data_IF_779808713956
#
_entry.id   IF_779808713956
#
_cell.length_a   1.000
_cell.length_b   1.000
_cell.length_c   1.000
_cell.angle_alpha   90.00
_cell.angle_beta   90.00
_cell.angle_gamma   90.00
#
_symmetry.space_group_name_H-M   'P 1'
#
loop_
_entity.id
_entity.type
_entity.pdbx_description
1 polymer ?
#
# COMPACT_ATOMS: atom_id res chain seq x y z
N UNK A 1 -13.66 -0.47 2.53
CA UNK A 1 -12.80 1.28 2.02
C UNK A 1 -11.74 1.46 3.36
N UNK A 2 -13.18 1.76 4.60
CA UNK A 2 -12.39 2.72 5.91
C UNK A 2 -11.39 2.22 6.32
N UNK A 3 -10.93 0.42 6.33
CA UNK A 3 -10.19 -0.11 7.32
C UNK A 3 -8.64 0.36 6.36
N UNK A 4 -9.20 0.37 4.79
CA UNK A 4 -8.20 0.16 4.21
C UNK A 4 -7.37 1.31 3.98
N UNK A 5 -8.43 2.36 3.93
CA UNK A 5 -7.74 4.18 3.66
C UNK A 5 -6.90 4.51 5.00
N UNK A 6 -7.43 4.47 6.05
CA UNK A 6 -6.65 4.17 7.62
C UNK A 6 -5.58 3.79 7.85
N UNK A 7 -5.43 2.45 7.29
CA UNK A 7 -3.64 1.42 6.68
C UNK A 7 -2.83 1.99 6.44
N UNK A 8 -3.19 2.36 4.84
CA UNK A 8 -2.08 3.06 4.24
C UNK A 8 -1.95 4.51 5.02
N UNK A 9 -2.53 5.17 5.56
CA UNK A 9 -2.78 6.40 6.46
C UNK A 9 -1.42 6.18 7.51
N UNK A 10 -1.71 4.77 8.50
CA UNK A 10 -0.73 5.01 9.40
C UNK A 10 0.59 4.09 9.01
N UNK A 11 0.44 3.49 7.79
CA UNK A 11 1.99 3.33 7.00
C UNK A 11 3.01 4.52 6.76
N UNK A 12 2.18 4.89 5.84
CA UNK A 12 2.77 6.37 5.23
C UNK A 12 2.81 7.24 6.62
N UNK A 13 2.36 7.33 7.90
CA UNK A 13 3.07 8.16 9.27
C UNK A 13 3.87 7.52 9.77
N UNK A 14 3.99 5.81 9.80
CA UNK A 14 4.91 5.10 10.10
C UNK A 14 6.33 5.81 9.25
N UNK A 15 6.50 5.41 8.16
CA UNK A 15 7.45 5.61 7.72
C UNK A 15 7.74 7.21 7.83
N UNK A 16 6.95 8.46 7.70
CA UNK A 16 7.38 9.51 8.26
C UNK A 16 8.10 10.55 8.96
N UNK A 17 7.18 9.04 10.27
CA UNK A 17 8.14 9.14 12.00
C UNK A 17 9.77 8.35 11.85
N UNK A 18 10.19 7.69 10.47
CA UNK A 18 10.79 6.97 10.74
C UNK A 18 11.17 5.81 11.66
N UNK A 19 9.64 5.26 11.95
CA UNK A 19 9.84 4.13 12.74
C UNK A 19 9.71 2.69 12.20
N UNK A 20 9.94 2.47 10.78
CA UNK A 20 10.46 1.39 10.04
C UNK A 20 12.04 1.63 9.59
N UNK A 21 12.49 2.86 10.19
CA UNK A 21 14.41 3.12 9.57
C UNK A 21 15.12 1.83 10.04
N UNK A 22 15.00 1.30 11.30
CA UNK A 22 16.27 0.34 11.73
C UNK A 22 15.50 -1.27 11.57
N UNK A 23 14.68 -0.99 10.78
CA UNK A 23 13.86 -2.94 10.54
C UNK A 23 13.66 -2.98 8.73
N UNK A 24 13.80 -1.94 8.20
CA UNK A 24 13.73 -2.49 6.54
C UNK A 24 15.57 -1.86 6.55
N UNK A 25 15.97 -3.40 5.35
CA UNK A 25 17.27 -3.27 5.10
C UNK A 25 16.85 -2.24 3.57
N UNK A 26 17.88 -1.56 3.29
CA UNK A 26 17.85 -1.40 1.73
C UNK A 26 18.67 -2.35 0.59
N UNK A 27 16.85 -2.35 0.07
CA UNK A 27 17.09 -3.09 -1.51
C UNK A 27 18.06 -2.64 -3.03
N UNK A 28 18.82 -2.84 -3.93
CA UNK A 28 19.18 -2.67 -4.68
C UNK A 28 18.45 -3.54 -5.88
N UNK A 29 17.51 -3.24 -7.05
CA UNK A 29 16.95 -3.99 -7.90
C UNK A 29 17.56 -3.57 -9.20
N UNK A 30 17.70 -4.86 -10.37
CA UNK A 30 18.33 -4.20 -10.85
C UNK A 30 17.80 -3.48 -11.98
N UNK A 31 19.25 -2.37 -12.83
CA UNK A 31 20.48 -2.73 -13.12
C UNK A 31 21.50 -2.49 -11.65
N UNK A 32 20.61 -2.40 -10.86
CA UNK A 32 21.45 -1.96 -9.21
C UNK A 32 22.05 -0.39 -9.15
N UNK A 33 21.34 0.42 -9.62
CA UNK A 33 21.84 2.04 -9.75
C UNK A 33 20.82 2.86 -8.43
N UNK A 34 20.27 2.19 -8.12
CA UNK A 34 18.95 3.16 -7.59
C UNK A 34 18.55 2.15 -5.89
N UNK A 35 18.73 2.63 -4.86
CA UNK A 35 18.06 2.04 -3.95
C UNK A 35 16.37 1.89 -3.28
N UNK A 36 16.19 1.04 -3.39
CA UNK A 36 14.59 0.88 -2.77
C UNK A 36 15.24 0.89 -1.06
N UNK A 37 14.94 2.17 -0.31
CA UNK A 37 15.14 2.46 0.95
C UNK A 37 13.59 2.20 1.64
N UNK A 38 12.29 2.38 1.22
CA UNK A 38 10.87 2.10 1.19
C UNK A 38 9.71 1.60 0.78
N UNK A 39 8.84 1.10 1.20
CA UNK A 39 7.89 0.69 0.71
C UNK A 39 6.81 1.37 -0.32
N UNK A 40 7.11 0.91 -1.86
CA UNK A 40 6.51 1.33 -2.84
C UNK A 40 4.83 1.36 -2.67
N UNK A 41 4.12 0.87 -1.97
CA UNK A 41 2.59 0.59 -2.41
C UNK A 41 1.77 1.10 -1.11
N UNK A 42 2.77 2.12 -0.31
CA UNK A 42 1.76 2.74 0.28
C UNK A 42 1.22 4.08 -0.62
N UNK A 43 -0.32 4.05 -0.09
CA UNK A 43 -1.00 5.02 -0.55
C UNK A 43 -1.36 6.31 0.15
N UNK A 44 -0.57 6.78 0.62
CA UNK A 44 -0.76 7.96 1.68
C UNK A 44 -1.17 9.23 1.73
N UNK A 45 -1.59 9.35 -0.04
CA UNK A 45 -2.48 10.52 -0.72
C UNK A 45 -3.56 9.81 -1.18
N UNK A 46 -4.00 8.81 -0.68
CA UNK A 46 -5.58 8.33 -1.03
C UNK A 46 -6.80 9.18 -0.55
N UNK A 47 -7.69 9.47 -0.82
CA UNK A 47 -8.87 9.87 -0.27
C UNK A 47 -9.69 8.63 -0.40
N UNK A 48 -11.07 8.51 0.62
CA UNK A 48 -12.18 7.92 0.58
C UNK A 48 -13.24 7.79 -0.66
N UNK A 49 -13.01 8.69 -1.32
CA UNK A 49 -13.64 8.87 -2.58
C UNK A 49 -13.14 8.37 -3.67
N UNK A 50 -11.76 8.04 -3.43
CA UNK A 50 -10.73 6.99 -4.81
C UNK A 50 -11.59 5.35 -4.40
N UNK A 51 -11.61 5.21 -3.39
CA UNK A 51 -12.06 3.75 -3.42
C UNK A 51 -13.30 3.78 -3.74
N UNK A 52 -14.60 4.36 -3.27
CA UNK A 52 -16.06 4.42 -4.32
C UNK A 52 -16.00 3.85 -5.59
N UNK A 53 -14.89 4.84 -6.28
CA UNK A 53 -14.63 4.42 -8.13
C UNK A 53 -14.84 3.25 -8.06
N UNK A 54 -14.09 2.07 -7.18
CA UNK A 54 -13.76 0.76 -7.57
C UNK A 54 -14.62 -0.25 -7.61
N UNK A 55 -15.29 -1.18 -8.57
CA UNK A 55 -15.66 -2.30 -8.80
C UNK A 55 -15.35 -3.34 -8.07
N UNK A 56 -16.31 -4.14 -7.15
CA UNK A 56 -15.80 -5.56 -6.82
C UNK A 56 -15.55 -6.45 -7.64
N UNK A 57 -14.25 -6.91 -7.09
CA UNK A 57 -13.27 -8.21 -8.06
C UNK A 57 -14.04 -9.11 -7.63
N UNK A 58 -14.55 -9.79 -6.64
CA UNK A 58 -14.71 -11.29 -6.59
C UNK A 58 -16.29 -11.37 -7.52
N UNK A 59 -16.77 -10.75 -6.35
CA UNK A 59 -18.68 -11.17 -6.88
C UNK A 59 -18.67 -9.70 -7.33
N UNK A 60 -19.52 -9.66 -8.50
CA UNK A 60 -20.18 -8.55 -9.41
C UNK A 60 -21.51 -7.98 -8.73
N UNK A 61 -22.10 -8.53 -8.33
CA UNK A 61 -23.72 -8.25 -7.78
C UNK A 61 -23.41 -7.81 -6.38
N UNK A 62 -23.17 -8.58 -5.87
CA UNK A 62 -22.97 -8.27 -4.50
C UNK A 62 -21.91 -8.27 -3.06
N UNK A 63 -20.99 -8.09 -4.15
CA UNK A 63 -19.33 -8.35 -3.18
C UNK A 63 -19.31 -6.54 -3.25
N UNK A 64 -18.64 -6.71 -1.91
CA UNK A 64 -17.87 -5.50 -1.31
C UNK A 64 -16.15 -5.58 -1.53
N UNK A 65 -15.70 -6.08 -1.77
CA UNK A 65 -14.30 -6.87 -2.21
C UNK A 65 -14.03 -6.11 -3.26
N UNK A 66 -12.90 -4.97 -3.06
CA UNK A 66 -12.03 -4.44 -4.34
C UNK A 66 -11.01 -4.79 -4.23
N UNK A 67 -9.98 -3.84 -5.40
CA UNK A 67 -9.00 -4.02 -5.65
C UNK A 67 -7.94 -3.31 -4.34
N UNK A 68 -8.71 -2.49 -3.74
CA UNK A 68 -7.91 -0.99 -3.05
C UNK A 68 -8.25 -1.49 -1.56
N UNK A 69 -9.59 -2.74 -1.13
CA UNK A 69 -9.35 -3.06 -0.09
C UNK A 69 -8.93 -4.40 0.37
N UNK A 70 -8.43 -5.33 -0.63
CA UNK A 70 -7.55 -6.18 -0.63
C UNK A 70 -5.75 -6.04 -0.67
N UNK A 71 -5.51 -6.70 -0.11
CA UNK A 71 -3.94 -7.36 -0.06
C UNK A 71 -3.50 -6.92 -1.43
N UNK A 72 -2.29 -6.40 -1.57
CA UNK A 72 -1.54 -5.66 -2.96
C UNK A 72 -0.64 -6.98 -2.84
N UNK A 73 -0.34 -7.36 -4.06
CA UNK A 73 0.81 -8.72 -4.73
C UNK A 73 2.17 -7.79 -4.66
N UNK A 74 2.84 -8.36 -3.32
CA UNK A 74 4.03 -7.89 -3.03
C UNK A 74 5.54 -8.76 -2.92
N UNK A 75 6.36 -8.04 -3.93
CA UNK A 75 7.76 -8.72 -3.35
C UNK A 75 8.67 -8.81 -2.50
N UNK A 76 9.04 -9.17 -1.59
CA UNK A 76 9.97 -8.64 -0.02
C UNK A 76 10.80 -10.40 0.19
N UNK A 77 10.97 -9.86 1.41
CA UNK A 77 12.48 -10.65 2.18
C UNK A 77 13.17 -10.06 3.15
#
# INVERSE_FOLDING_TARGET
DALAHRSHQRAAQAWSDGKLKEEVMTAFIPPYKQPLVEDNNIRGNSSLADYAKLRPAFDRKHGTVTAANSTPLTDGA
#
